data_IF_638271788873
#
_entry.id   IF_638271788873
#
_cell.length_a   1.000
_cell.length_b   1.000
_cell.length_c   1.000
_cell.angle_alpha   90.00
_cell.angle_beta   90.00
_cell.angle_gamma   90.00
#
_symmetry.space_group_name_H-M   'P 1'
#
loop_
_entity.id
_entity.type
_entity.pdbx_description
1 polymer ?
#
# COMPACT_ATOMS: atom_id res chain seq x y z
N UNK A 1 23.49 -26.18 -28.80
CA UNK A 1 22.48 -26.52 -27.59
C UNK A 1 22.68 -25.72 -26.61
N UNK A 2 23.92 -26.11 -25.94
CA UNK A 2 24.44 -25.14 -24.28
C UNK A 2 23.82 -24.02 -24.59
N UNK A 3 24.59 -23.09 -25.36
CA UNK A 3 24.31 -21.46 -25.25
C UNK A 3 22.45 -21.19 -25.66
N UNK A 4 21.52 -22.03 -25.84
CA UNK A 4 20.15 -21.53 -25.68
C UNK A 4 19.26 -22.07 -24.71
N UNK A 5 19.63 -22.68 -24.35
CA UNK A 5 19.74 -22.75 -23.21
C UNK A 5 19.44 -22.40 -22.08
N UNK A 6 21.07 -21.73 -21.67
CA UNK A 6 21.32 -20.35 -20.87
C UNK A 6 20.98 -19.14 -21.25
N UNK A 7 20.67 -18.83 -22.46
CA UNK A 7 20.03 -17.66 -22.99
C UNK A 7 18.25 -17.75 -22.78
N UNK A 8 17.37 -19.07 -22.44
CA UNK A 8 16.06 -19.44 -21.90
C UNK A 8 16.16 -18.70 -20.63
N UNK A 9 17.01 -19.54 -19.38
CA UNK A 9 17.76 -19.29 -18.49
C UNK A 9 17.94 -17.77 -17.96
N UNK A 10 18.59 -17.25 -18.73
CA UNK A 10 18.73 -15.50 -18.78
C UNK A 10 17.51 -14.79 -18.79
N UNK A 11 16.50 -15.52 -19.90
CA UNK A 11 15.20 -14.60 -20.21
C UNK A 11 14.30 -14.85 -18.59
N UNK A 12 13.90 -16.13 -18.35
CA UNK A 12 13.43 -16.21 -17.17
C UNK A 12 13.76 -15.53 -15.97
N UNK A 13 15.14 -15.42 -15.32
CA UNK A 13 15.30 -14.82 -14.34
C UNK A 13 15.19 -13.16 -14.32
N UNK A 14 15.20 -12.65 -15.78
CA UNK A 14 14.49 -11.09 -15.77
C UNK A 14 13.46 -11.39 -15.84
N UNK A 15 12.38 -12.29 -16.40
CA UNK A 15 10.87 -12.38 -15.69
C UNK A 15 10.20 -11.90 -14.77
N UNK A 16 11.16 -12.77 -13.88
CA UNK A 16 11.18 -12.74 -12.37
C UNK A 16 11.30 -11.98 -11.72
N UNK A 17 12.54 -11.04 -12.40
CA UNK A 17 13.03 -9.82 -11.42
C UNK A 17 11.82 -8.65 -11.57
N UNK A 18 11.49 -8.24 -12.91
CA UNK A 18 10.40 -7.74 -13.40
C UNK A 18 9.10 -7.83 -12.56
N UNK A 19 8.69 -9.58 -12.27
CA UNK A 19 7.46 -9.23 -11.76
C UNK A 19 7.70 -8.91 -10.44
N UNK A 20 8.76 -9.04 -9.55
CA UNK A 20 9.17 -9.29 -8.39
C UNK A 20 8.88 -7.54 -8.06
N UNK A 21 9.35 -6.65 -8.90
CA UNK A 21 9.52 -5.03 -8.93
C UNK A 21 8.22 -4.44 -8.99
N UNK A 22 7.33 -5.02 -9.98
CA UNK A 22 6.04 -4.77 -10.44
C UNK A 22 5.23 -5.00 -9.89
N UNK A 23 4.60 -6.31 -9.55
CA UNK A 23 3.93 -6.63 -8.10
C UNK A 23 4.38 -6.99 -7.18
N UNK A 24 4.99 -7.55 -6.50
CA UNK A 24 5.96 -8.25 -4.94
C UNK A 24 5.73 -7.02 -4.66
N UNK A 25 6.86 -6.06 -4.76
CA UNK A 25 7.38 -5.05 -3.85
C UNK A 25 6.30 -4.09 -4.11
N UNK A 26 5.26 -3.52 -4.61
CA UNK A 26 4.28 -2.81 -4.70
C UNK A 26 3.55 -3.65 -3.81
N UNK A 27 2.95 -4.61 -3.95
CA UNK A 27 2.08 -5.42 -2.70
C UNK A 27 2.67 -4.73 -1.22
N UNK A 28 4.28 -5.47 -1.08
CA UNK A 28 4.61 -5.57 0.32
C UNK A 28 4.81 -3.66 0.68
N UNK A 29 4.84 -2.72 -0.05
CA UNK A 29 4.90 -1.51 0.05
C UNK A 29 3.63 -1.03 0.44
N UNK A 30 2.33 -1.31 -0.08
CA UNK A 30 0.92 -1.20 0.41
C UNK A 30 0.34 -1.74 1.75
N UNK A 31 0.93 -3.40 1.88
CA UNK A 31 0.67 -3.57 3.11
C UNK A 31 1.55 -3.09 3.94
N UNK A 32 3.02 -2.36 4.35
CA UNK A 32 3.00 -1.40 5.31
C UNK A 32 2.30 -0.50 5.31
N UNK A 33 2.13 0.20 4.19
CA UNK A 33 1.50 1.77 4.52
C UNK A 33 0.08 1.58 4.78
N UNK A 34 -0.61 0.32 4.38
CA UNK A 34 -2.26 -0.02 4.90
C UNK A 34 -1.69 -0.43 6.59
N UNK A 35 -0.66 -0.72 7.30
CA UNK A 35 -0.91 -0.78 8.17
C UNK A 35 -0.25 0.53 9.29
N UNK A 36 0.41 1.61 8.70
CA UNK A 36 -0.16 2.66 9.04
C UNK A 36 -1.07 3.30 9.24
N UNK A 37 -1.84 3.42 7.77
CA UNK A 37 -3.18 4.07 8.34
C UNK A 37 -4.33 3.31 9.21
N UNK A 38 -3.86 2.07 9.22
CA UNK A 38 -4.60 1.02 10.58
C UNK A 38 -4.17 2.05 12.03
N UNK A 39 -2.72 1.85 12.27
CA UNK A 39 -2.17 2.77 13.32
C UNK A 39 -2.91 3.94 13.54
N UNK A 40 -2.80 4.84 12.27
CA UNK A 40 -3.64 6.56 12.44
C UNK A 40 -4.88 5.90 12.75
N UNK A 41 -5.90 5.34 12.27
CA UNK A 41 -7.13 4.85 12.75
C UNK A 41 -7.16 4.87 14.27
N UNK A 42 -6.23 3.87 14.60
CA UNK A 42 -6.72 3.97 16.05
C UNK A 42 -5.85 5.40 16.74
N UNK A 43 -4.99 5.50 16.34
CA UNK A 43 -4.75 6.76 17.70
C UNK A 43 -5.24 8.05 17.66
N UNK A 44 -6.41 7.85 16.64
CA UNK A 44 -7.72 8.76 16.07
C UNK A 44 -8.70 8.40 17.41
N UNK A 45 -9.24 6.96 17.57
CA UNK A 45 -10.10 6.58 17.40
C UNK A 45 -9.92 6.35 19.46
N UNK A 46 -8.66 6.52 19.83
CA UNK A 46 -8.14 6.33 21.65
C UNK A 46 -8.43 8.14 21.92
N UNK A 47 -7.75 9.11 20.92
CA UNK A 47 -8.01 10.67 20.73
C UNK A 47 -9.72 10.82 21.30
N UNK A 48 -10.41 9.92 20.62
CA UNK A 48 -12.03 9.92 20.67
C UNK A 48 -12.39 9.12 21.94
N UNK A 49 -12.42 8.29 22.62
CA UNK A 49 -12.49 8.04 23.79
C UNK A 49 -12.17 8.42 24.94
N UNK A 50 -10.97 9.66 24.53
CA UNK A 50 -10.56 10.53 25.75
C UNK A 50 -11.33 11.63 25.84
N UNK A 51 -11.90 12.02 24.51
CA UNK A 51 -12.55 13.41 24.15
C UNK A 51 -14.02 12.72 25.18
N UNK A 52 -14.84 11.65 25.24
CA UNK A 52 -15.32 10.92 25.43
C UNK A 52 -15.50 11.33 26.81
N UNK A 53 -14.55 10.79 27.46
CA UNK A 53 -14.40 10.63 28.78
C UNK A 53 -13.98 12.09 29.49
N UNK A 54 -13.31 13.18 28.71
CA UNK A 54 -13.54 14.43 29.22
C UNK A 54 -14.74 15.13 29.19
N UNK A 55 -15.87 14.60 28.53
CA UNK A 55 -16.96 15.58 28.61
C UNK A 55 -17.70 14.78 29.40
N UNK A 56 -17.80 13.90 29.57
CA UNK A 56 -18.95 13.16 30.81
C UNK A 56 -17.75 13.49 32.00
N UNK A 57 -16.60 13.61 32.52
CA UNK A 57 -16.25 14.64 33.70
C UNK A 57 -16.75 16.55 33.45
N UNK A 58 -16.78 16.76 32.53
CA UNK A 58 -17.28 18.35 32.69
C UNK A 58 -18.87 18.26 32.70
N UNK A 59 -18.99 17.19 32.57
CA UNK A 59 -21.19 17.30 32.59
C UNK A 59 -21.37 17.05 34.51
N UNK A 60 -20.34 15.82 34.76
CA UNK A 60 -20.39 15.77 36.47
C UNK A 60 -19.87 16.91 37.23
N UNK A 61 -19.01 17.53 36.53
CA UNK A 61 -18.26 18.91 37.42
C UNK A 61 -19.44 20.04 37.27
N UNK A 62 -20.23 20.09 36.15
CA UNK A 62 -21.72 20.89 36.30
C UNK A 62 -22.58 20.54 37.23
N UNK A 63 -22.87 19.41 36.85
CA UNK A 63 -23.97 18.78 37.63
C UNK A 63 -23.63 18.86 39.30
N UNK A 64 -22.23 19.28 39.97
CA UNK A 64 -21.99 19.05 41.15
C UNK A 64 -21.49 20.56 41.26
N UNK A 65 -21.33 21.49 40.45
CA UNK A 65 -21.36 23.10 40.51
C UNK A 65 -19.52 23.00 41.18
N UNK A 66 -19.00 22.40 40.73
CA UNK A 66 -17.67 21.85 41.37
C UNK A 66 -16.50 22.38 39.95
N UNK A 67 -15.60 22.77 40.22
CA UNK A 67 -14.53 22.24 39.64
C UNK A 67 -14.49 22.44 38.35
N UNK A 68 -15.68 23.47 37.45
CA UNK A 68 -16.33 23.48 35.97
C UNK A 68 -15.03 24.32 35.18
N UNK A 69 -14.26 25.32 35.60
CA UNK A 69 -13.18 25.71 34.89
C UNK A 69 -12.21 25.34 34.24
N UNK A 70 -11.61 24.61 35.43
CA UNK A 70 -10.64 23.20 35.32
C UNK A 70 -11.14 22.93 34.52
N UNK A 71 -11.96 21.56 34.25
CA UNK A 71 -12.34 20.60 34.29
C UNK A 71 -12.85 21.36 32.35
N UNK A 72 -13.36 22.23 32.39
CA UNK A 72 -13.49 22.75 30.77
C UNK A 72 -12.39 22.76 30.28
N UNK A 73 -11.38 23.61 30.61
CA UNK A 73 -10.18 23.88 30.31
C UNK A 73 -9.46 22.38 29.78
N UNK A 74 -9.27 21.36 30.51
CA UNK A 74 -9.40 20.41 30.37
C UNK A 74 -9.90 19.76 29.18
N UNK A 75 -11.00 19.47 28.98
CA UNK A 75 -11.95 18.73 27.59
C UNK A 75 -11.69 19.79 26.23
N UNK A 76 -11.17 21.13 26.86
CA UNK A 76 -11.01 21.59 25.38
C UNK A 76 -9.81 21.90 24.69
N UNK A 77 -8.97 21.29 25.51
CA UNK A 77 -7.65 20.78 25.47
C UNK A 77 -7.48 19.33 24.79
N UNK A 78 -8.47 18.41 25.13
CA UNK A 78 -8.23 16.98 24.50
C UNK A 78 -9.33 17.38 23.31
N UNK A 79 -10.15 17.84 23.20
CA UNK A 79 -10.80 18.33 22.45
C UNK A 79 -9.83 18.88 20.57
N UNK A 80 -9.03 19.83 21.49
CA UNK A 80 -8.56 20.51 20.11
C UNK A 80 -7.69 19.32 19.76
N UNK A 81 -6.76 18.09 20.30
CA UNK A 81 -6.10 17.02 19.90
C UNK A 81 -6.69 15.96 18.90
N UNK A 82 -8.22 16.11 19.72
CA UNK A 82 -8.98 15.22 18.97
C UNK A 82 -9.09 15.93 17.13
N UNK A 83 -9.83 16.76 17.37
CA UNK A 83 -10.18 17.84 16.12
C UNK A 83 -8.67 17.64 15.08
N UNK A 84 -7.61 17.91 15.91
CA UNK A 84 -5.96 17.85 14.69
C UNK A 84 -6.21 16.88 14.39
N UNK A 85 -6.01 15.36 15.00
CA UNK A 85 -5.76 14.48 14.35
C UNK A 85 -6.88 13.79 13.63
N UNK A 86 -7.72 14.25 13.58
CA UNK A 86 -9.51 13.93 12.74
C UNK A 86 -8.73 14.59 11.66
N UNK A 87 -8.40 15.66 11.65
CA UNK A 87 -8.09 16.05 10.43
C UNK A 87 -7.37 15.38 9.13
N UNK A 88 -6.06 15.44 10.12
CA UNK A 88 -4.79 14.99 9.69
C UNK A 88 -5.40 13.44 8.91
N UNK A 89 -6.09 12.72 9.69
CA UNK A 89 -6.35 11.27 9.02
C UNK A 89 -7.80 11.11 8.03
N UNK A 90 -8.26 12.38 7.87
CA UNK A 90 -9.24 12.33 7.02
C UNK A 90 -8.26 13.16 5.63
N UNK A 91 -7.29 13.74 5.17
CA UNK A 91 -6.57 13.77 4.34
C UNK A 91 -5.64 12.91 4.28
N UNK A 92 -5.08 12.00 5.38
CA UNK A 92 -3.69 10.76 4.73
C UNK A 92 -4.24 9.47 4.21
N UNK A 93 -5.60 9.43 4.83
CA UNK A 93 -6.48 8.13 4.60
C UNK A 93 -6.96 8.78 2.79
N UNK A 94 -7.40 9.92 2.24
CA UNK A 94 -7.76 10.15 1.13
C UNK A 94 -6.59 10.16 -0.07
N UNK A 95 -5.48 10.63 0.40
CA UNK A 95 -4.45 10.72 -0.36
C UNK A 95 -3.79 9.51 -0.55
N UNK A 96 -4.33 8.54 0.39
CA UNK A 96 -3.84 6.88 0.68
C UNK A 96 -4.54 5.87 -0.05
N UNK A 97 -5.57 5.97 -0.57
CA UNK A 97 -6.42 5.76 -1.53
C UNK A 97 -6.71 5.79 -2.53
N UNK A 98 -5.89 7.22 -3.14
CA UNK A 98 -5.58 7.26 -4.30
C UNK A 98 -4.40 7.27 -4.79
N UNK A 99 -3.58 7.35 -4.01
CA UNK A 99 -2.02 7.01 -4.15
C UNK A 99 -2.04 5.06 -4.34
N UNK A 100 -2.54 4.85 -3.52
CA UNK A 100 -2.81 3.32 -3.66
C UNK A 100 -3.20 2.85 -5.66
N UNK A 101 -4.76 3.36 -5.57
CA UNK A 101 -5.40 2.26 -6.72
C UNK A 101 -4.56 3.49 -7.86
N UNK A 102 -4.23 4.46 -7.95
CA UNK A 102 -3.17 4.91 -9.04
C UNK A 102 -1.75 4.06 -9.44
N UNK A 103 -1.02 3.77 -8.16
CA UNK A 103 -0.27 2.85 -8.20
C UNK A 103 -0.13 1.35 -9.13
N UNK A 104 -0.99 0.73 -7.67
CA UNK A 104 -1.37 -0.62 -8.40
C UNK A 104 -2.15 -0.17 -10.09
N UNK A 105 -2.85 0.41 -10.53
CA UNK A 105 -3.20 0.64 -12.11
C UNK A 105 -1.89 0.64 -12.95
N UNK A 106 -0.92 2.01 -12.49
CA UNK A 106 0.02 1.33 -13.25
C UNK A 106 0.82 0.46 -13.40
N UNK A 107 1.46 0.07 -12.55
CA UNK A 107 2.07 -1.52 -12.11
C UNK A 107 1.78 -2.30 -12.47
N UNK A 108 0.31 -2.59 -13.12
CA UNK A 108 -0.42 -3.49 -13.41
C UNK A 108 -0.22 -3.71 -14.79
N UNK A 109 -0.63 -2.39 -15.39
CA UNK A 109 -0.40 -2.55 -16.57
C UNK A 109 0.76 -2.70 -17.40
N UNK A 110 2.15 -2.15 -16.78
CA UNK A 110 3.34 -2.29 -16.90
C UNK A 110 3.49 -3.51 -17.10
N UNK A 111 3.09 -4.68 -16.05
CA UNK A 111 3.46 -6.10 -16.03
C UNK A 111 3.00 -6.54 -16.79
N UNK A 112 1.79 -6.28 -17.53
CA UNK A 112 0.74 -6.86 -18.54
C UNK A 112 1.70 -6.35 -19.84
N UNK A 113 2.18 -5.68 -20.16
CA UNK A 113 2.92 -5.08 -21.26
C UNK A 113 4.25 -5.47 -20.83
N UNK A 114 4.81 -5.86 -19.84
CA UNK A 114 6.56 -6.77 -19.61
C UNK A 114 5.75 -8.19 -20.14
N UNK A 115 5.06 -8.66 -19.75
CA UNK A 115 5.05 -10.44 -20.11
C UNK A 115 4.56 -10.15 -21.59
N UNK A 116 3.50 -9.44 -22.13
CA UNK A 116 3.64 -9.57 -23.24
C UNK A 116 4.72 -9.66 -24.56
N UNK A 117 5.52 -8.76 -23.57
CA UNK A 117 7.04 -9.02 -24.56
C UNK A 117 7.87 -10.05 -24.58
N UNK A 118 7.91 -10.35 -22.82
CA UNK A 118 8.70 -11.44 -22.69
C UNK A 118 8.09 -12.74 -23.40
N UNK A 119 6.51 -13.34 -23.50
CA UNK A 119 6.34 -14.25 -23.88
C UNK A 119 6.63 -13.98 -25.67
N UNK A 120 6.28 -13.02 -26.52
CA UNK A 120 6.84 -12.59 -27.58
C UNK A 120 8.38 -13.04 -27.75
N UNK A 121 9.45 -12.60 -27.29
CA UNK A 121 10.78 -13.13 -26.88
C UNK A 121 11.28 -14.52 -26.76
N UNK A 122 9.89 -15.30 -25.65
CA UNK A 122 10.29 -16.56 -25.90
C UNK A 122 9.83 -17.68 -26.91
N UNK A 123 8.56 -17.15 -27.72
CA UNK A 123 8.01 -17.31 -29.02
C UNK A 123 9.09 -17.30 -29.95
N UNK A 124 9.74 -16.65 -29.64
CA UNK A 124 10.80 -16.40 -30.84
C UNK A 124 12.03 -16.97 -30.88
N UNK A 125 12.80 -17.49 -29.54
CA UNK A 125 13.64 -18.19 -29.26
C UNK A 125 13.21 -19.40 -29.22
N UNK A 126 12.30 -19.65 -29.33
CA UNK A 126 11.42 -21.39 -29.52
C UNK A 126 11.28 -21.94 -30.88
N UNK A 127 10.82 -20.64 -32.11
CA UNK A 127 11.11 -20.59 -32.91
C UNK A 127 11.92 -20.86 -34.03
N UNK A 128 13.31 -20.25 -33.04
CA UNK A 128 14.20 -20.53 -33.29
C UNK A 128 15.11 -21.80 -32.99
N UNK A 129 14.65 -22.30 -32.27
CA UNK A 129 15.08 -23.58 -31.97
C UNK A 129 14.73 -25.00 -32.39
N UNK A 130 13.20 -24.87 -33.06
CA UNK A 130 12.48 -25.57 -33.96
C UNK A 130 13.33 -25.62 -35.25
N UNK A 131 13.80 -24.36 -35.62
CA UNK A 131 14.33 -23.89 -37.26
C UNK A 131 15.97 -25.35 -37.42
N UNK A 132 16.43 -24.89 -35.59
CA UNK A 132 17.78 -25.42 -36.10
C UNK A 132 17.97 -26.86 -35.67
N UNK A 133 16.57 -27.64 -35.52
CA UNK A 133 16.43 -29.23 -35.34
C UNK A 133 15.91 -29.42 -36.45
N UNK A 134 14.96 -28.75 -37.33
CA UNK A 134 14.81 -29.30 -38.60
C UNK A 134 15.69 -29.60 -39.47
N UNK A 135 16.64 -28.51 -39.43
CA UNK A 135 18.22 -28.68 -40.46
C UNK A 135 19.14 -29.71 -40.02
N UNK A 136 19.17 -29.64 -39.33
CA UNK A 136 19.97 -30.94 -38.40
C UNK A 136 19.70 -32.65 -38.93
N UNK A 137 17.71 -32.71 -38.95
CA UNK A 137 17.23 -33.84 -39.47
C UNK A 137 17.20 -33.69 -40.98
N UNK A 138 17.67 -32.98 -41.68
CA UNK A 138 17.95 -32.82 -43.16
C UNK A 138 18.89 -33.41 -43.95
#
# INVERSE_FOLDING_TARGET
MPNLFEKARKSETRIQSDIDLKLSDTLKYYMRDTKAALDLMYRRSRCLADFDTANKNLDRARQKNKDIQQTETVQQNIKKKFETISEKAKDELNDFKNRRVQMFRKNLIELTELEIKHTKSQIQTIKSVIQQFEALSS
#
